data_IF_308543617420
#
_entry.id   IF_308543617420
#
_cell.length_a   1.000
_cell.length_b   1.000
_cell.length_c   1.000
_cell.angle_alpha   90.00
_cell.angle_beta   90.00
_cell.angle_gamma   90.00
#
_symmetry.space_group_name_H-M   'P 1'
#
loop_
_entity.id
_entity.type
_entity.pdbx_description
1 polymer ?
#
# COMPACT_ATOMS: atom_id res chain seq x y z
N UNK A 1 -35.44 21.11 -15.54
CA UNK A 1 -35.18 20.39 -14.57
C UNK A 1 -34.90 21.34 -13.32
N UNK A 2 -34.44 22.26 -13.04
CA UNK A 2 -34.28 22.99 -11.90
C UNK A 2 -35.34 23.51 -11.32
N UNK A 3 -36.31 24.57 -12.28
CA UNK A 3 -37.84 24.77 -12.10
C UNK A 3 -38.82 23.71 -11.53
N UNK A 4 -38.44 22.43 -11.78
CA UNK A 4 -38.98 21.05 -11.34
C UNK A 4 -38.91 20.74 -10.05
N UNK A 5 -37.70 21.01 -9.49
CA UNK A 5 -36.83 21.28 -8.28
C UNK A 5 -37.11 22.21 -7.38
N UNK A 6 -38.12 22.98 -7.60
CA UNK A 6 -38.37 24.18 -6.75
C UNK A 6 -37.37 25.15 -6.15
N UNK A 7 -36.15 25.21 -6.72
CA UNK A 7 -34.97 25.71 -6.86
C UNK A 7 -35.67 27.08 -7.28
N UNK A 8 -35.88 28.37 -6.56
CA UNK A 8 -35.93 29.26 -6.81
C UNK A 8 -35.14 30.23 -6.92
N UNK A 9 -33.64 30.31 -6.35
CA UNK A 9 -32.82 31.72 -6.06
C UNK A 9 -31.49 30.30 -6.17
N UNK A 10 -30.26 30.73 -7.24
CA UNK A 10 -29.41 29.83 -7.95
C UNK A 10 -28.23 30.62 -6.99
N UNK A 11 -27.90 30.16 -6.05
CA UNK A 11 -26.46 30.39 -5.60
C UNK A 11 -25.92 31.79 -6.31
N UNK A 12 -25.25 32.65 -6.00
CA UNK A 12 -24.38 33.65 -6.10
C UNK A 12 -23.10 33.42 -5.65
N UNK A 13 -22.00 34.12 -6.25
CA UNK A 13 -20.27 34.36 -5.69
C UNK A 13 -20.34 34.87 -4.69
N UNK A 14 -21.34 35.65 -3.58
CA UNK A 14 -21.27 36.01 -2.43
C UNK A 14 -22.16 35.56 -1.63
N UNK A 15 -22.52 34.50 -2.01
CA UNK A 15 -23.43 33.80 -0.79
C UNK A 15 -22.68 32.75 0.13
N UNK A 16 -22.67 32.73 1.25
CA UNK A 16 -22.02 31.97 2.07
C UNK A 16 -21.73 30.58 2.09
N UNK A 17 -22.93 29.55 1.58
CA UNK A 17 -23.14 28.30 0.85
C UNK A 17 -22.50 28.32 -0.44
N UNK A 18 -22.76 29.28 -1.82
CA UNK A 18 -21.25 29.18 -2.57
C UNK A 18 -19.60 29.03 -2.19
N UNK A 19 -19.17 30.09 -1.44
CA UNK A 19 -18.13 29.99 -0.75
C UNK A 19 -17.49 28.77 0.51
N UNK A 20 -18.51 28.32 0.87
CA UNK A 20 -18.37 26.89 1.88
C UNK A 20 -18.45 26.00 0.98
N UNK A 21 -19.21 25.69 -0.04
CA UNK A 21 -19.34 24.58 -1.21
C UNK A 21 -18.22 24.58 -2.13
N UNK A 22 -17.39 25.82 -2.26
CA UNK A 22 -16.08 26.12 -2.82
C UNK A 22 -15.18 25.43 -2.10
N UNK A 23 -14.95 25.92 -1.13
CA UNK A 23 -13.84 25.69 -0.34
C UNK A 23 -14.47 23.69 -0.07
N UNK A 24 -15.29 23.14 -0.13
CA UNK A 24 -15.31 21.68 -0.05
C UNK A 24 -15.10 21.04 -0.69
N UNK A 25 -14.93 21.50 -2.19
CA UNK A 25 -14.87 21.38 -3.27
C UNK A 25 -13.16 20.96 -3.80
N UNK A 26 -12.70 22.60 -3.45
CA UNK A 26 -11.00 21.95 -3.37
C UNK A 26 -10.39 21.62 -2.30
N UNK A 27 -10.76 21.35 -1.19
CA UNK A 27 -10.28 20.21 -0.06
C UNK A 27 -10.92 19.54 -0.63
N UNK A 28 -11.57 18.82 -1.44
CA UNK A 28 -12.16 17.44 -1.54
C UNK A 28 -11.45 17.04 -3.02
N UNK A 29 -11.38 17.69 -4.20
CA UNK A 29 -10.03 17.72 -4.51
C UNK A 29 -8.92 17.33 -4.34
N UNK A 30 -8.16 18.18 -3.37
CA UNK A 30 -6.72 17.96 -2.33
C UNK A 30 -6.98 16.44 -2.37
N UNK A 31 -7.93 16.52 -0.99
CA UNK A 31 -7.93 14.71 -0.75
C UNK A 31 -7.67 13.62 -1.60
N UNK A 32 -8.50 13.86 -2.76
CA UNK A 32 -8.83 12.74 -4.28
C UNK A 32 -7.06 12.53 -4.85
N UNK A 33 -6.46 13.54 -4.60
CA UNK A 33 -5.48 13.52 -5.40
C UNK A 33 -4.25 13.31 -4.38
N UNK A 34 -4.01 13.41 -3.49
CA UNK A 34 -3.56 12.71 -1.92
C UNK A 34 -3.56 11.27 -2.10
N UNK A 35 -4.53 10.68 -1.85
CA UNK A 35 -5.16 9.36 -2.23
C UNK A 35 -5.04 8.54 -3.44
N UNK A 36 -5.08 9.40 -4.40
CA UNK A 36 -4.15 8.35 -6.22
C UNK A 36 -2.91 8.30 -5.16
N UNK A 37 -2.19 9.34 -5.50
CA UNK A 37 -0.87 9.54 -5.12
C UNK A 37 -0.17 8.64 -3.85
N UNK A 38 -1.20 8.56 -2.71
CA UNK A 38 -0.59 7.44 -1.59
C UNK A 38 -1.08 5.87 -2.62
N UNK A 39 -1.83 5.75 -3.27
CA UNK A 39 -2.26 4.55 -3.69
C UNK A 39 -1.29 3.81 -4.21
N UNK A 40 -0.73 5.16 -5.20
CA UNK A 40 0.11 4.35 -6.54
C UNK A 40 1.93 4.38 -5.81
N UNK A 41 1.99 4.97 -5.08
CA UNK A 41 3.50 5.13 -4.15
C UNK A 41 3.27 3.78 -3.29
N UNK A 42 2.22 3.31 -2.37
CA UNK A 42 2.26 2.10 -1.98
C UNK A 42 2.04 0.66 -2.95
N UNK A 43 1.69 0.66 -3.96
CA UNK A 43 1.70 -0.38 -5.15
C UNK A 43 3.26 -0.31 -5.69
N UNK A 44 3.99 0.85 -6.15
CA UNK A 44 5.05 0.97 -6.62
C UNK A 44 6.08 -0.09 -5.32
N UNK A 45 5.75 0.25 -3.87
CA UNK A 45 6.93 -0.06 -2.74
C UNK A 45 6.28 -1.94 -2.88
N UNK A 46 5.24 -2.31 -3.05
CA UNK A 46 5.14 -4.03 -3.20
C UNK A 46 5.34 -4.15 -4.54
N UNK A 47 5.43 -3.55 -5.24
CA UNK A 47 6.48 -4.28 -6.71
C UNK A 47 7.47 -4.53 -6.81
N UNK A 48 8.75 -3.08 -5.90
CA UNK A 48 9.79 -3.35 -5.27
C UNK A 48 9.85 -4.95 -4.66
N UNK A 49 8.88 -5.01 -3.35
CA UNK A 49 9.16 -5.76 -2.75
C UNK A 49 9.16 -7.29 -3.83
N UNK A 50 7.76 -7.50 -5.16
CA UNK A 50 7.70 -8.46 -5.74
C UNK A 50 8.81 -8.52 -6.63
N UNK A 51 9.60 -7.84 -6.48
CA UNK A 51 11.09 -8.13 -7.46
C UNK A 51 12.05 -8.59 -7.01
N UNK A 52 12.64 -7.92 -5.90
CA UNK A 52 13.31 -8.75 -5.11
C UNK A 52 13.02 -10.15 -4.87
N UNK A 53 11.89 -10.62 -4.53
CA UNK A 53 11.07 -12.17 -4.02
C UNK A 53 11.48 -13.01 -5.24
N UNK A 54 11.04 -12.24 -6.51
CA UNK A 54 11.29 -13.11 -7.48
C UNK A 54 12.43 -13.71 -8.13
N UNK A 55 12.94 -14.84 -7.73
CA UNK A 55 14.17 -15.27 -7.58
C UNK A 55 14.67 -16.44 -9.20
N UNK A 56 12.88 -16.86 -9.98
CA UNK A 56 12.99 -17.80 -10.38
C UNK A 56 12.84 -17.32 -12.16
N UNK A 57 11.81 -16.48 -12.34
CA UNK A 57 11.35 -16.82 -13.76
C UNK A 57 11.40 -15.12 -14.46
N UNK A 58 12.36 -14.93 -15.78
CA UNK A 58 12.68 -13.89 -16.48
C UNK A 58 11.48 -12.84 -16.41
N UNK A 59 10.18 -13.80 -17.21
CA UNK A 59 9.26 -13.36 -17.76
C UNK A 59 8.01 -12.38 -16.99
N UNK A 60 8.31 -12.74 -15.58
CA UNK A 60 7.80 -12.44 -14.54
C UNK A 60 8.43 -10.96 -14.03
N UNK A 61 9.67 -11.06 -14.30
CA UNK A 61 11.14 -9.89 -13.83
C UNK A 61 10.33 -9.13 -14.84
N UNK A 62 10.23 -9.05 -16.47
CA UNK A 62 9.96 -8.30 -17.34
C UNK A 62 8.84 -7.71 -16.91
N UNK A 63 7.93 -8.31 -16.49
CA UNK A 63 6.55 -7.77 -16.09
C UNK A 63 6.11 -6.84 -14.93
N UNK A 64 7.27 -7.04 -13.84
CA UNK A 64 7.13 -6.31 -12.97
C UNK A 64 8.11 -4.81 -13.07
N UNK A 65 9.23 -4.97 -14.09
CA UNK A 65 10.10 -3.89 -14.86
C UNK A 65 9.07 -3.50 -15.43
N UNK A 66 8.43 -3.70 -16.60
CA UNK A 66 7.08 -2.88 -17.15
C UNK A 66 6.04 -2.27 -16.64
N UNK A 67 6.20 -2.70 -15.52
CA UNK A 67 4.37 -2.33 -14.73
C UNK A 67 5.50 -1.57 -13.43
N UNK A 68 6.37 -1.23 -13.04
CA UNK A 68 7.29 -0.26 -12.34
C UNK A 68 7.76 1.36 -12.96
N UNK A 69 7.80 0.94 -14.68
CA UNK A 69 8.19 1.63 -15.22
C UNK A 69 7.13 2.45 -15.51
N UNK A 70 5.21 2.40 -16.47
CA UNK A 70 4.37 2.67 -16.81
C UNK A 70 4.15 3.12 -14.60
N UNK A 71 3.91 2.89 -13.61
CA UNK A 71 3.94 3.44 -12.13
C UNK A 71 4.36 4.78 -11.70
N UNK A 72 5.87 4.35 -12.16
CA UNK A 72 6.70 5.98 -12.10
C UNK A 72 6.12 6.82 -12.88
N UNK A 73 5.82 6.74 -14.53
CA UNK A 73 5.06 7.71 -14.97
C UNK A 73 3.88 8.04 -13.99
N UNK A 74 3.27 7.44 -13.92
CA UNK A 74 2.07 7.66 -12.83
C UNK A 74 2.06 8.13 -11.83
N UNK A 75 2.65 7.90 -11.09
CA UNK A 75 3.38 8.78 -10.10
C UNK A 75 3.82 10.79 -10.37
N UNK A 76 4.55 10.61 -11.28
CA UNK A 76 4.70 11.88 -11.59
C UNK A 76 3.71 12.70 -11.69
N UNK A 77 2.73 12.36 -12.85
CA UNK A 77 1.52 13.04 -13.22
C UNK A 77 0.93 13.16 -11.56
N UNK A 78 0.60 12.20 -10.78
CA UNK A 78 -0.63 12.55 -9.61
C UNK A 78 0.08 13.24 -9.02
N UNK A 79 1.98 13.32 -8.53
CA UNK A 79 2.57 14.42 -8.01
C UNK A 79 2.29 15.53 -9.08
N UNK A 80 1.99 15.69 -9.82
CA UNK A 80 1.71 17.26 -10.46
C UNK A 80 0.16 17.95 -10.27
N UNK A 81 -0.33 16.80 -9.80
CA UNK A 81 -1.88 16.71 -9.65
C UNK A 81 -2.46 17.28 -8.25
N UNK A 82 -1.48 16.83 -7.43
CA UNK A 82 -1.43 16.75 -5.95
C UNK A 82 -0.48 18.68 -5.57
N UNK A 83 -0.03 18.62 -6.37
CA UNK A 83 0.78 20.20 -6.50
C UNK A 83 -0.36 21.12 -6.91
N UNK A 84 -1.03 20.92 -7.86
CA UNK A 84 -1.76 21.67 -8.43
C UNK A 84 -3.28 21.61 -7.38
N UNK A 85 -3.25 20.80 -6.70
CA UNK A 85 -4.23 20.96 -5.58
C UNK A 85 -4.27 21.19 -4.50
N UNK A 86 -3.12 21.21 -4.18
CA UNK A 86 -2.46 21.65 -2.97
C UNK A 86 -2.31 23.43 -3.04
N UNK A 87 -2.18 23.80 -4.75
CA UNK A 87 -1.60 25.42 -4.65
C UNK A 87 -3.16 26.07 -4.51
N UNK A 88 -4.70 25.14 -4.74
CA UNK A 88 -5.51 25.78 -4.76
C UNK A 88 -6.54 25.95 -2.89
N UNK A 89 -5.39 25.50 -2.27
CA UNK A 89 -5.82 25.58 -0.73
C UNK A 89 -5.87 26.59 0.03
N UNK A 90 -6.39 27.07 1.19
CA UNK A 90 -6.11 28.39 1.51
C UNK A 90 -5.03 28.33 2.30
N UNK A 91 -4.76 27.15 2.86
CA UNK A 91 -2.95 26.89 3.38
C UNK A 91 -2.32 26.34 2.21
N UNK A 92 -1.00 26.99 2.18
CA UNK A 92 -0.28 26.47 0.94
C UNK A 92 0.19 25.54 1.91
N UNK A 93 0.45 23.99 1.55
CA UNK A 93 0.53 22.65 1.60
C UNK A 93 1.79 22.80 1.04
N UNK A 94 3.03 21.88 1.70
CA UNK A 94 4.07 21.55 0.92
C UNK A 94 4.40 20.58 -0.40
N UNK A 95 4.91 21.83 -1.36
CA UNK A 95 5.13 21.31 -2.74
C UNK A 95 6.26 19.61 -2.89
N UNK A 96 5.67 18.28 -3.38
CA UNK A 96 6.11 17.41 -3.49
C UNK A 96 7.82 16.96 -4.54
N UNK A 97 8.44 16.71 -4.50
CA UNK A 97 9.37 16.57 -5.86
C UNK A 97 9.38 15.04 -5.89
N UNK A 98 9.63 14.34 -6.89
CA UNK A 98 9.42 13.33 -7.66
C UNK A 98 11.01 12.71 -6.88
N UNK A 99 12.20 13.25 -6.53
CA UNK A 99 13.02 13.16 -6.47
C UNK A 99 12.74 11.86 -4.71
N UNK A 100 12.00 13.13 -4.02
CA UNK A 100 12.03 12.85 -2.57
C UNK A 100 11.13 11.46 -2.88
N UNK A 101 9.91 11.63 -3.52
CA UNK A 101 9.14 10.00 -3.32
C UNK A 101 10.13 8.96 -3.55
N UNK A 102 11.21 9.03 -5.16
CA UNK A 102 11.73 8.28 -5.29
C UNK A 102 12.66 7.12 -4.00
N UNK A 103 13.06 7.86 -3.40
CA UNK A 103 14.43 7.96 -2.25
C UNK A 103 12.73 6.84 -1.04
N UNK A 104 11.88 7.04 -1.02
CA UNK A 104 11.20 6.19 0.13
C UNK A 104 11.12 4.73 -0.31
N UNK A 105 11.35 4.01 0.55
CA UNK A 105 12.00 2.74 0.56
C UNK A 105 10.62 1.96 1.34
N UNK A 106 9.99 2.40 2.65
CA UNK A 106 8.86 1.93 3.31
C UNK A 106 7.86 3.54 2.97
N UNK A 107 6.54 2.63 3.65
CA UNK A 107 5.41 3.39 3.41
C UNK A 107 5.40 4.62 4.89
N UNK A 108 6.12 4.16 5.76
CA UNK A 108 6.31 4.62 6.98
C UNK A 108 6.82 6.24 6.28
N UNK A 109 8.10 6.32 5.38
CA UNK A 109 8.80 7.32 5.09
C UNK A 109 8.12 8.72 4.00
N UNK A 110 6.88 8.07 3.85
CA UNK A 110 5.43 8.68 2.75
C UNK A 110 4.94 9.78 3.74
N UNK A 111 5.41 11.04 4.28
CA UNK A 111 5.43 11.93 5.45
C UNK A 111 3.76 12.48 5.10
N UNK A 112 3.16 12.41 3.94
CA UNK A 112 2.24 13.19 3.23
C UNK A 112 0.99 11.89 3.84
N UNK A 113 1.26 10.75 4.00
CA UNK A 113 0.36 9.97 4.48
C UNK A 113 -0.46 10.53 5.93
N UNK A 114 0.67 11.51 6.50
CA UNK A 114 0.14 11.83 8.04
C UNK A 114 -0.77 12.98 8.22
N UNK A 115 -1.17 13.91 6.56
CA UNK A 115 -2.12 14.62 6.57
C UNK A 115 -3.45 14.19 6.22
N UNK A 116 -4.09 12.86 6.32
CA UNK A 116 -5.34 12.44 6.16
C UNK A 116 -6.08 11.81 7.60
N UNK A 117 -7.06 12.89 7.79
CA UNK A 117 -8.03 12.40 8.94
C UNK A 117 -7.27 12.08 10.49
N UNK A 118 -6.37 11.69 10.96
CA UNK A 118 -5.59 11.42 12.14
C UNK A 118 -4.24 11.74 12.08
N UNK A 119 -3.70 12.30 12.74
CA UNK A 119 -2.42 12.91 12.50
C UNK A 119 -1.59 11.47 13.97
N UNK A 120 -0.97 10.77 13.03
CA UNK A 120 -0.40 9.36 13.36
C UNK A 120 0.47 9.47 13.98
N UNK A 121 2.00 10.85 13.71
CA UNK A 121 2.72 11.53 14.34
C UNK A 121 2.90 12.14 15.75
N UNK A 122 1.84 11.92 15.83
CA UNK A 122 1.86 11.72 17.58
C UNK A 122 1.68 10.45 18.45
N UNK A 123 1.79 9.39 17.78
CA UNK A 123 1.92 8.24 17.92
C UNK A 123 3.46 7.55 18.10
N UNK A 124 4.34 7.31 19.32
CA UNK A 124 5.48 6.56 19.28
C UNK A 124 5.64 5.45 18.03
N UNK A 125 5.05 4.47 17.74
CA UNK A 125 5.05 3.73 16.39
C UNK A 125 5.24 4.21 15.34
N UNK A 126 5.04 5.80 15.10
CA UNK A 126 4.76 6.13 13.89
C UNK A 126 6.15 7.17 13.63
N UNK A 127 7.45 6.91 14.86
CA UNK A 127 8.66 7.38 14.53
C UNK A 127 9.23 5.76 13.57
N UNK A 128 10.39 6.20 12.59
CA UNK A 128 11.09 5.21 12.06
C UNK A 128 11.50 4.17 12.34
N UNK A 129 12.42 4.79 13.78
CA UNK A 129 13.57 3.76 14.37
C UNK A 129 12.82 3.17 15.03
N UNK A 130 11.63 3.38 15.85
CA UNK A 130 10.60 2.93 17.13
C UNK A 130 10.00 1.82 16.16
N UNK A 131 9.20 2.05 15.30
CA UNK A 131 9.12 0.76 14.11
C UNK A 131 9.69 -0.15 14.00
N UNK A 132 10.88 0.28 13.43
CA UNK A 132 12.21 -0.93 13.07
C UNK A 132 12.22 -1.73 14.10
N UNK A 133 12.49 -1.18 15.29
CA UNK A 133 13.00 -1.68 17.00
C UNK A 133 11.58 -2.28 16.71
N UNK A 134 10.03 -1.96 16.62
CA UNK A 134 8.87 -3.43 17.14
C UNK A 134 8.83 -4.18 16.03
N UNK A 135 9.32 -4.21 14.52
CA UNK A 135 9.16 -4.87 13.62
C UNK A 135 10.42 -6.10 14.07
N UNK A 136 11.44 -5.90 14.46
CA UNK A 136 12.25 -6.68 14.98
C UNK A 136 12.15 -7.38 15.90
N UNK A 137 11.56 -7.00 17.09
CA UNK A 137 11.35 -7.29 18.23
C UNK A 137 10.30 -8.55 18.05
N UNK A 138 9.10 -7.89 17.14
CA UNK A 138 8.11 -9.26 16.78
C UNK A 138 8.78 -10.17 16.20
N UNK A 139 9.66 -10.11 15.27
CA UNK A 139 10.32 -10.85 14.56
C UNK A 139 11.27 -11.89 15.06
N UNK A 140 11.75 -11.53 16.11
CA UNK A 140 12.25 -12.34 16.97
C UNK A 140 11.41 -13.10 18.16
N UNK A 141 10.08 -12.82 18.77
CA UNK A 141 9.19 -12.97 19.10
C UNK A 141 8.56 -14.08 18.36
N UNK A 142 8.33 -13.78 16.99
CA UNK A 142 7.96 -14.94 15.86
C UNK A 142 8.77 -16.17 15.79
N UNK A 143 9.90 -15.94 15.67
CA UNK A 143 10.90 -16.77 15.32
C UNK A 143 10.72 -18.28 16.14
N UNK A 144 10.56 -17.87 18.21
CA UNK A 144 10.49 -18.97 18.80
C UNK A 144 9.57 -19.77 18.64
N UNK A 145 8.04 -18.98 18.23
CA UNK A 145 6.87 -19.91 17.72
C UNK A 145 7.61 -20.58 16.84
N UNK A 146 7.45 -20.21 15.29
CA UNK A 146 8.20 -20.47 14.15
C UNK A 146 8.93 -21.98 14.38
N UNK A 147 9.79 -22.21 15.04
CA UNK A 147 10.29 -23.15 15.74
C UNK A 147 10.16 -24.19 16.04
N UNK A 148 8.83 -23.95 17.61
CA UNK A 148 7.81 -25.02 17.82
C UNK A 148 7.00 -25.43 16.04
N UNK A 149 6.84 -24.74 16.40
CA UNK A 149 5.48 -25.00 14.34
C UNK A 149 6.69 -26.06 13.38
N UNK A 150 7.94 -25.34 13.13
CA UNK A 150 8.96 -25.84 11.90
C UNK A 150 8.63 -27.93 13.10
N UNK A 151 8.93 -27.95 14.43
CA UNK A 151 9.31 -29.33 14.58
C UNK A 151 8.16 -29.85 14.61
N UNK A 152 7.21 -29.21 14.37
CA UNK A 152 6.07 -30.60 14.50
C UNK A 152 5.19 -30.64 12.89
N UNK A 153 6.32 -29.96 12.52
CA UNK A 153 5.14 -30.04 10.95
C UNK A 153 6.67 -30.77 9.95
N UNK A 154 7.65 -30.89 10.75
CA UNK A 154 9.25 -31.96 10.35
C UNK A 154 8.71 -33.51 10.29
N UNK A 155 7.99 -33.59 11.85
CA UNK A 155 7.51 -34.83 12.44
C UNK A 155 6.19 -35.35 11.63
N UNK A 156 5.16 -34.73 11.22
CA UNK A 156 4.16 -34.71 10.17
C UNK A 156 4.57 -34.89 8.70
N UNK A 157 5.60 -34.32 8.32
CA UNK A 157 5.91 -34.56 6.68
C UNK A 157 6.71 -35.42 6.71
N UNK A 158 7.20 -36.25 7.80
CA UNK A 158 8.61 -37.46 7.91
C UNK A 158 7.73 -38.86 7.93
N UNK A 159 6.27 -38.57 8.53
CA UNK A 159 5.41 -39.26 9.14
C UNK A 159 4.44 -39.85 7.43
N UNK A 160 4.30 -38.55 7.04
CA UNK A 160 3.35 -38.71 5.61
C UNK A 160 3.99 -39.43 4.70
N UNK A 161 5.26 -38.96 4.57
CA UNK A 161 6.44 -39.86 3.75
C UNK A 161 6.49 -41.13 3.82
N UNK A 162 6.58 -41.55 5.01
CA UNK A 162 6.76 -43.10 5.72
C UNK A 162 5.28 -43.47 5.56
N UNK A 163 4.04 -43.20 5.28
CA UNK A 163 2.92 -43.90 5.54
C UNK A 163 2.48 -44.15 3.56
N UNK A 164 2.85 -42.95 2.96
CA UNK A 164 2.80 -43.10 1.57
C UNK A 164 3.56 -44.46 1.36
N UNK A 165 5.00 -44.19 1.51
CA UNK A 165 5.43 -45.34 1.60
C UNK A 165 5.13 -46.85 1.41
N UNK A 166 4.39 -46.91 2.69
CA UNK A 166 3.95 -48.01 2.97
C UNK A 166 2.87 -48.31 2.10
N UNK A 167 1.92 -47.12 2.08
CA UNK A 167 0.85 -47.51 1.23
C UNK A 167 1.15 -48.13 -0.35
N UNK A 168 2.20 -47.67 -0.89
CA UNK A 168 2.49 -48.04 -2.13
C UNK A 168 3.23 -48.92 -2.10
N UNK A 169 4.13 -49.88 -1.37
CA UNK A 169 4.66 -50.81 -1.08
C UNK A 169 3.24 -51.88 -1.01
N UNK A 170 2.21 -51.29 -0.25
CA UNK A 170 0.66 -52.65 0.02
C UNK A 170 0.02 -52.68 -0.95
N UNK A 171 -0.15 -51.60 -2.14
CA UNK A 171 -1.13 -51.57 -3.13
C UNK A 171 -0.09 -52.27 -4.53
N UNK A 172 1.42 -52.39 -4.44
CA UNK A 172 2.03 -52.92 -5.75
C UNK A 172 2.41 -54.39 -5.01
N UNK A 173 1.90 -54.77 -3.52
CA UNK A 173 2.01 -56.77 -3.58
C UNK A 173 0.49 -56.78 -4.06
N UNK A 174 -0.31 -55.89 -3.63
CA UNK A 174 -2.01 -56.42 -3.93
C UNK A 174 -1.98 -56.48 -5.39
N UNK A 175 -0.97 -55.75 -6.27
CA UNK A 175 -1.09 -56.03 -7.81
C UNK A 175 -0.57 -57.04 -8.52
N UNK A 176 0.45 -57.58 -7.89
CA UNK A 176 1.26 -58.78 -8.34
C UNK A 176 0.70 -60.20 -7.28
N UNK A 177 -0.32 -60.52 -6.98
CA UNK A 177 -1.33 -61.39 -6.74
C UNK A 177 -2.33 -61.52 -8.16
#
# INVERSE_FOLDING_TARGET
MEVKMGINVRWQPGDVQYRDTLKYVVERCYHHALDNLQCLVIQRLFELQRMNLSQQEYKMRSHITKALQTRCRAIRRAITAYNSAAANLTLPCPSLNWKDVSRYSFIEEFTILWDTRHDIRQHPWAEPAVCVLMKNARCIKNARTEIIHCNVEVRRIHTAIVDESRFFHSTLAHLQQ
#
